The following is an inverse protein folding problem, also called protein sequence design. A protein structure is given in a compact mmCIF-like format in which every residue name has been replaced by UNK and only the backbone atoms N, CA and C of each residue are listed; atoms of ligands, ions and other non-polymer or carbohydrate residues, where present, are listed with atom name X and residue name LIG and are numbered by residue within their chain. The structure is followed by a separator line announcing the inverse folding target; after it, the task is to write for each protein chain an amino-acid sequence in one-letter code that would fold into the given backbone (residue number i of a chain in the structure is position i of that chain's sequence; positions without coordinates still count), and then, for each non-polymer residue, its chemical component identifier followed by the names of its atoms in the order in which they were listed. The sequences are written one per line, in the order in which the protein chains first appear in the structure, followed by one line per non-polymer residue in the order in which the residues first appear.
data_IF_183289873749
#
_entry.id   IF_183289873749
#
_cell.length_a   1.000
_cell.length_b   1.000
_cell.length_c   1.000
_cell.angle_alpha   90.00
_cell.angle_beta   90.00
_cell.angle_gamma   90.00
#
_symmetry.space_group_name_H-M   'P 1'
#
loop_
_entity.id
_entity.type
_entity.pdbx_description
1 polymer ?
#
# COMPACT_ATOMS: atom_id res chain seq x y z
N UNK A 1 -9.00 45.16 41.92
CA UNK A 1 -8.92 43.33 41.44
C UNK A 1 -10.04 43.33 40.28
N UNK A 2 -9.50 43.37 38.86
CA UNK A 2 -10.69 43.41 38.15
C UNK A 2 -11.04 42.24 37.85
N UNK A 3 -12.19 41.97 38.03
CA UNK A 3 -13.46 40.59 37.51
C UNK A 3 -13.21 39.90 36.03
N UNK A 4 -12.59 39.34 35.31
CA UNK A 4 -12.66 38.91 33.97
C UNK A 4 -13.72 38.50 33.57
N UNK A 5 -14.56 38.76 32.56
CA UNK A 5 -16.02 38.65 32.81
C UNK A 5 -16.43 37.35 32.13
N UNK A 6 -17.38 36.31 32.57
CA UNK A 6 -17.84 35.28 32.28
C UNK A 6 -18.08 34.98 30.86
N UNK A 7 -17.80 35.97 30.02
CA UNK A 7 -17.96 35.62 28.09
C UNK A 7 -16.84 35.35 27.51
N UNK A 8 -15.95 35.71 27.99
CA UNK A 8 -14.03 35.13 27.76
C UNK A 8 -14.21 34.11 27.64
N UNK A 9 -14.71 33.14 28.92
CA UNK A 9 -14.13 31.80 29.34
C UNK A 9 -15.03 30.98 28.59
N UNK A 10 -16.24 31.10 28.05
CA UNK A 10 -17.26 30.62 27.34
C UNK A 10 -16.48 30.16 25.88
N UNK A 11 -15.75 31.32 25.45
CA UNK A 11 -15.10 31.50 23.80
C UNK A 11 -14.20 30.43 23.86
N UNK A 12 -13.00 30.08 25.14
CA UNK A 12 -11.94 29.38 24.87
C UNK A 12 -12.71 28.22 25.09
N UNK A 13 -13.79 27.76 25.67
CA UNK A 13 -13.95 26.16 26.00
C UNK A 13 -14.88 25.98 24.68
N UNK A 14 -15.23 26.98 23.74
CA UNK A 14 -16.12 26.54 22.65
C UNK A 14 -14.87 25.80 21.70
N UNK A 15 -13.64 26.84 21.49
CA UNK A 15 -12.33 26.96 20.97
C UNK A 15 -11.62 25.26 21.13
N UNK A 16 -11.41 24.79 22.12
CA UNK A 16 -10.96 23.89 22.93
C UNK A 16 -11.96 22.60 22.42
N UNK A 17 -13.20 22.27 22.22
CA UNK A 17 -14.07 21.88 21.81
C UNK A 17 -13.90 21.19 20.26
N UNK A 18 -13.71 22.66 19.40
CA UNK A 18 -13.67 21.92 17.87
C UNK A 18 -12.22 21.60 17.51
N UNK A 19 -11.55 21.51 18.20
CA UNK A 19 -10.19 20.76 18.28
C UNK A 19 -9.59 19.80 18.37
N UNK A 20 -11.01 18.93 19.00
CA UNK A 20 -11.09 17.38 19.61
C UNK A 20 -11.80 16.60 18.05
N UNK A 21 -12.39 17.18 17.71
CA UNK A 21 -13.14 16.33 16.35
C UNK A 21 -11.60 15.56 15.32
N UNK A 22 -10.76 14.25 16.15
CA UNK A 22 -9.90 14.25 15.19
C UNK A 22 -11.28 12.91 14.09
N UNK A 23 -11.19 13.75 13.05
CA UNK A 23 -11.78 13.16 11.91
C UNK A 23 -11.22 11.48 12.02
N UNK A 24 -11.97 10.66 12.58
CA UNK A 24 -11.68 9.24 11.77
C UNK A 24 -12.21 9.47 10.34
N UNK A 25 -11.29 9.44 9.59
CA UNK A 25 -11.48 9.39 8.06
C UNK A 25 -12.10 7.88 7.80
N UNK A 26 -13.51 7.91 8.08
CA UNK A 26 -14.29 6.83 7.74
C UNK A 26 -13.90 6.70 6.38
N UNK A 27 -13.47 5.14 5.92
CA UNK A 27 -13.39 4.94 4.71
C UNK A 27 -15.08 5.36 4.21
N UNK A 28 -14.77 5.83 3.23
CA UNK A 28 -15.74 6.25 2.23
C UNK A 28 -16.12 5.17 1.76
N UNK A 29 -17.06 4.20 1.91
CA UNK A 29 -17.75 2.97 0.97
C UNK A 29 -17.49 3.52 -0.66
N UNK A 30 -17.64 4.64 -0.54
CA UNK A 30 -18.02 5.35 -2.18
C UNK A 30 -16.20 5.87 -2.88
N UNK A 31 -15.80 5.43 -1.91
CA UNK A 31 -14.39 5.86 -2.71
C UNK A 31 -13.95 5.04 -3.79
N UNK A 32 -13.72 5.49 -5.02
CA UNK A 32 -13.53 5.40 -6.49
C UNK A 32 -12.17 3.73 -6.13
N UNK A 33 -12.58 3.17 -6.19
CA UNK A 33 -11.19 1.94 -6.60
C UNK A 33 -9.94 2.21 -7.24
N UNK A 34 -8.77 1.77 -6.80
CA UNK A 34 -8.03 1.70 -7.74
C UNK A 34 -7.68 0.62 -8.80
N UNK A 35 -7.10 0.93 -9.64
CA UNK A 35 -6.70 -0.28 -11.11
C UNK A 35 -5.31 -0.47 -10.77
N UNK A 36 -5.04 -1.59 -11.31
CA UNK A 36 -3.90 -2.39 -11.21
C UNK A 36 -2.95 -1.44 -11.88
N UNK A 37 -2.85 -0.92 -12.43
CA UNK A 37 -1.66 0.12 -13.08
C UNK A 37 -1.49 1.34 -12.18
N UNK A 38 -2.48 1.64 -11.58
CA UNK A 38 -2.47 2.73 -10.89
C UNK A 38 -1.95 2.73 -9.35
N UNK A 39 -2.35 1.60 -9.08
CA UNK A 39 -1.24 0.82 -7.62
C UNK A 39 -0.20 0.56 -8.12
N UNK A 40 0.56 -0.27 -8.97
CA UNK A 40 1.76 -0.19 -9.47
C UNK A 40 2.55 1.32 -9.71
N UNK A 41 1.75 2.08 -10.25
CA UNK A 41 3.03 3.70 -10.32
C UNK A 41 2.55 4.09 -8.68
N UNK A 42 2.26 4.04 -8.02
CA UNK A 42 2.21 4.40 -6.83
C UNK A 42 3.05 3.36 -5.92
N UNK A 43 3.28 2.54 -6.11
CA UNK A 43 4.46 1.57 -5.89
C UNK A 43 5.89 1.98 -5.71
N UNK A 44 5.68 1.98 -7.51
CA UNK A 44 7.20 2.32 -8.08
C UNK A 44 7.86 4.13 -7.58
N UNK A 45 6.22 5.38 -7.30
CA UNK A 45 7.07 6.11 -6.91
C UNK A 45 7.54 6.42 -5.59
N UNK A 46 6.75 5.30 -4.85
CA UNK A 46 7.14 5.59 -3.30
C UNK A 46 8.52 5.02 -3.26
N UNK A 47 8.90 3.71 -4.24
CA UNK A 47 10.28 3.67 -3.89
C UNK A 47 11.24 4.65 -4.48
N UNK A 48 10.76 5.82 -4.58
CA UNK A 48 11.68 7.06 -5.23
C UNK A 48 12.44 6.52 -6.89
N UNK A 49 11.91 5.55 -7.83
CA UNK A 49 11.85 4.70 -9.09
C UNK A 49 11.30 5.84 -10.16
N UNK A 50 10.76 6.83 -10.04
CA UNK A 50 10.05 7.74 -11.46
C UNK A 50 10.98 7.48 -12.55
N UNK A 51 12.17 8.28 -12.55
CA UNK A 51 12.74 8.37 -13.88
C UNK A 51 13.44 6.98 -13.91
N UNK A 52 13.53 6.25 -13.21
CA UNK A 52 13.63 4.67 -13.75
C UNK A 52 12.46 4.00 -14.48
N UNK A 53 11.09 4.32 -13.93
CA UNK A 53 9.92 4.05 -14.92
C UNK A 53 10.06 4.49 -16.36
N UNK A 54 10.25 5.77 -16.06
CA UNK A 54 10.06 6.57 -17.38
C UNK A 54 11.02 6.38 -18.49
N UNK A 55 12.36 5.74 -17.96
CA UNK A 55 13.32 5.12 -18.88
C UNK A 55 12.67 3.94 -19.52
N UNK A 56 12.36 3.05 -18.51
CA UNK A 56 11.77 1.18 -18.57
C UNK A 56 10.60 1.47 -20.09
N UNK A 57 9.76 2.78 -20.08
CA UNK A 57 8.52 2.97 -20.89
C UNK A 57 9.47 2.98 -22.63
N UNK A 58 9.89 2.75 -22.87
CA UNK A 58 11.27 2.44 -24.36
C UNK A 58 11.37 0.82 -24.52
N UNK A 59 10.59 -0.15 -23.13
CA UNK A 59 11.09 -1.27 -23.29
C UNK A 59 10.02 -2.08 -23.70
N UNK A 60 9.51 -2.72 -24.85
CA UNK A 60 8.44 -3.69 -25.00
C UNK A 60 8.09 -4.37 -23.67
N UNK A 61 6.83 -4.22 -23.57
CA UNK A 61 6.08 -4.78 -22.76
C UNK A 61 5.91 -6.45 -22.59
N UNK A 62 5.90 -7.10 -21.43
CA UNK A 62 6.18 -8.42 -21.27
C UNK A 62 4.46 -9.12 -21.61
N UNK A 63 3.55 -7.76 -21.59
CA UNK A 63 1.75 -7.63 -21.43
C UNK A 63 1.50 -7.29 -22.59
N UNK A 64 1.01 -8.53 -23.52
CA UNK A 64 -0.15 -7.93 -25.09
C UNK A 64 -0.70 -6.80 -24.31
N UNK A 65 -1.12 -6.80 -23.10
CA UNK A 65 -2.97 -5.69 -22.86
C UNK A 65 -2.38 -4.71 -22.71
N UNK A 66 -1.04 -4.34 -22.01
CA UNK A 66 -0.51 -3.12 -22.28
C UNK A 66 -0.05 -2.59 -23.41
N UNK A 67 -0.50 -1.94 -23.95
CA UNK A 67 -0.39 -1.22 -25.26
C UNK A 67 0.94 -0.05 -24.87
N UNK A 68 1.93 -0.44 -26.21
CA UNK A 68 3.08 0.79 -26.79
C UNK A 68 2.68 2.43 -26.24
N UNK A 69 3.18 3.01 -25.56
CA UNK A 69 2.78 4.67 -25.18
C UNK A 69 1.35 4.82 -24.24
N UNK A 70 1.17 3.84 -23.33
CA UNK A 70 0.50 3.46 -22.31
C UNK A 70 1.21 4.34 -21.21
N UNK A 71 0.41 5.24 -20.68
CA UNK A 71 0.99 5.98 -19.75
C UNK A 71 1.64 5.51 -18.20
N UNK A 72 1.04 4.53 -18.07
CA UNK A 72 1.69 3.59 -16.78
C UNK A 72 2.55 2.37 -17.40
N UNK A 73 3.28 2.13 -18.79
CA UNK A 73 3.84 1.45 -19.43
C UNK A 73 5.35 0.93 -18.61
N UNK A 74 5.91 1.97 -18.82
CA UNK A 74 6.98 2.12 -17.88
C UNK A 74 7.27 1.47 -16.16
N UNK A 75 6.09 2.13 -15.31
CA UNK A 75 6.00 1.71 -14.20
C UNK A 75 5.13 0.27 -14.09
N UNK A 76 5.23 -0.59 -14.75
CA UNK A 76 4.38 -1.92 -15.09
C UNK A 76 5.60 -2.75 -15.36
N UNK A 77 6.42 -2.31 -16.46
CA UNK A 77 7.81 -2.89 -16.99
C UNK A 77 8.72 -2.79 -15.73
N UNK A 78 9.13 -2.03 -15.13
CA UNK A 78 9.58 -1.96 -14.26
C UNK A 78 9.96 -2.34 -12.69
N UNK A 79 7.90 -2.92 -12.40
CA UNK A 79 7.82 -3.13 -11.48
C UNK A 79 7.60 -4.90 -11.90
N UNK A 80 7.66 -5.14 -12.84
CA UNK A 80 7.85 -6.61 -13.43
C UNK A 80 8.89 -7.10 -13.18
N UNK A 81 10.24 -6.37 -13.66
CA UNK A 81 11.35 -6.83 -13.72
C UNK A 81 12.12 -6.78 -12.30
N UNK A 82 11.32 -6.21 -11.47
CA UNK A 82 11.71 -6.60 -10.01
C UNK A 82 11.50 -7.35 -9.13
N UNK A 83 9.80 -7.60 -10.00
CA UNK A 83 9.31 -9.20 -9.19
C UNK A 83 8.48 -8.48 -8.35
N UNK A 84 7.99 -7.46 -8.01
CA UNK A 84 6.96 -6.36 -7.34
C UNK A 84 5.67 -6.63 -7.80
N UNK A 85 5.59 -6.70 -9.11
CA UNK A 85 4.41 -7.77 -9.77
C UNK A 85 4.73 -8.56 -10.73
N UNK A 86 3.81 -9.27 -10.82
CA UNK A 86 3.26 -10.46 -11.68
C UNK A 86 1.90 -10.06 -13.06
N UNK A 87 2.13 -10.71 -14.18
CA UNK A 87 0.35 -10.51 -14.90
C UNK A 87 -0.50 -11.50 -14.41
N UNK A 88 -1.27 -11.29 -14.67
CA UNK A 88 -2.81 -11.92 -13.84
C UNK A 88 -3.07 -13.47 -15.21
N UNK A 89 -2.02 -13.36 -16.36
CA UNK A 89 -1.35 -15.04 -16.96
C UNK A 89 -0.42 -14.53 -17.55
N UNK A 90 0.39 -15.01 -18.49
CA UNK A 90 1.26 -15.41 -18.81
C UNK A 90 1.52 -13.85 -19.59
N UNK A 91 0.94 -13.56 -20.43
CA UNK A 91 1.19 -12.54 -21.17
C UNK A 91 -0.14 -11.16 -21.12
N UNK A 92 -0.71 -11.11 -19.71
CA UNK A 92 -1.70 -10.50 -19.81
C UNK A 92 -1.67 -10.08 -18.07
N UNK A 93 -1.73 -8.00 -18.09
CA UNK A 93 -1.51 -7.48 -16.85
C UNK A 93 -2.69 -7.15 -16.13
N UNK A 94 -3.92 -6.97 -17.08
CA UNK A 94 -4.78 -6.05 -16.60
C UNK A 94 -4.77 -5.07 -16.08
N UNK A 95 -3.92 -3.50 -16.68
CA UNK A 95 -3.66 -2.55 -15.87
C UNK A 95 -5.06 -1.94 -15.55
N UNK A 96 -6.46 -1.86 -16.06
CA UNK A 96 -7.51 -1.39 -16.16
C UNK A 96 -8.46 -2.11 -14.45
N UNK A 97 -7.96 -3.60 -14.67
CA UNK A 97 -9.13 -4.04 -13.44
C UNK A 97 -8.66 -3.70 -12.16
N UNK A 98 -9.62 -3.34 -11.36
CA UNK A 98 -9.72 -3.19 -9.94
C UNK A 98 -8.65 -4.12 -9.08
N UNK A 99 -7.98 -3.48 -8.61
CA UNK A 99 -7.12 -4.18 -7.30
C UNK A 99 -8.03 -4.40 -6.00
N UNK A 100 -7.62 -5.69 -5.35
CA UNK A 100 -8.28 -6.08 -3.64
C UNK A 100 -7.26 -5.70 -3.17
N UNK A 101 -7.56 -5.46 -1.93
CA UNK A 101 -6.51 -5.04 -0.67
C UNK A 101 -5.41 -6.11 -0.48
N UNK A 102 -5.46 -7.25 -0.92
CA UNK A 102 -4.90 -8.30 -0.40
C UNK A 102 -3.79 -8.26 -2.14
N UNK A 103 -4.20 -8.05 -2.96
CA UNK A 103 -3.36 -8.09 -3.79
C UNK A 103 -2.53 -6.90 -4.34
N UNK A 104 -2.84 -5.40 -3.37
CA UNK A 104 -2.43 -4.71 -3.34
C UNK A 104 -1.48 -4.64 -1.93
N UNK A 105 -1.55 -5.02 -1.23
CA UNK A 105 -0.96 -5.75 -0.09
C UNK A 105 0.49 -6.15 -0.69
N UNK A 106 0.04 -7.30 -1.56
CA UNK A 106 1.30 -8.04 -2.28
C UNK A 106 2.11 -7.50 -2.95
N UNK A 107 1.57 -6.40 -3.64
CA UNK A 107 2.70 -5.42 -4.52
C UNK A 107 3.53 -4.93 -3.53
N UNK A 108 2.83 -4.21 -2.15
CA UNK A 108 3.38 -3.40 -1.72
C UNK A 108 4.46 -3.91 -0.51
N UNK A 109 4.50 -5.43 0.03
CA UNK A 109 5.13 -5.91 0.43
C UNK A 109 6.32 -6.69 -0.41
N UNK A 110 6.13 -7.15 -1.56
CA UNK A 110 7.14 -7.01 -2.36
C UNK A 110 8.02 -6.10 -2.42
N UNK A 111 8.10 -5.31 -2.75
CA UNK A 111 8.74 -3.06 -2.54
C UNK A 111 9.47 -3.20 -1.88
N UNK A 112 9.46 -3.78 -0.42
CA UNK A 112 9.65 -3.49 0.89
C UNK A 112 11.33 -4.20 0.93
N UNK A 113 11.43 -4.84 0.14
CA UNK A 113 12.81 -6.26 -0.08
C UNK A 113 12.58 -7.03 1.26
N UNK A 114 11.44 -7.52 1.39
CA UNK A 114 10.99 -8.87 2.47
C UNK A 114 11.27 -9.80 1.73
N UNK A 115 12.12 -10.55 2.79
CA UNK A 115 12.45 -11.89 1.72
C UNK A 115 11.74 -12.96 1.38
N UNK A 116 11.99 -13.04 0.29
CA UNK A 116 10.82 -13.83 -0.75
C UNK A 116 10.62 -14.97 0.04
N UNK A 117 11.65 -15.67 0.74
CA UNK A 117 11.06 -17.05 1.49
C UNK A 117 9.99 -17.30 2.62
N UNK A 118 9.46 -15.72 2.97
CA UNK A 118 8.24 -15.56 3.49
C UNK A 118 7.04 -15.25 2.81
N UNK A 119 7.04 -15.24 1.51
CA UNK A 119 5.98 -14.73 0.67
C UNK A 119 5.87 -15.98 -0.31
N UNK A 120 5.52 -17.49 -0.17
CA UNK A 120 5.81 -18.52 -0.94
C UNK A 120 4.24 -18.95 -1.44
N UNK A 121 3.50 -19.46 -0.26
CA UNK A 121 2.01 -19.33 -0.62
C UNK A 121 0.79 -18.45 -1.17
N UNK A 122 0.47 -18.34 -2.19
CA UNK A 122 -0.12 -17.44 -2.64
C UNK A 122 -1.80 -18.21 -2.29
N UNK A 123 -2.70 -17.27 -1.48
CA UNK A 123 -2.92 -16.09 -0.93
C UNK A 123 -2.34 -15.98 0.48
N UNK A 124 -2.33 -17.05 1.52
CA UNK A 124 -1.85 -17.18 2.73
C UNK A 124 -0.82 -16.16 3.56
N UNK A 125 0.33 -16.46 2.90
CA UNK A 125 1.28 -16.27 3.22
C UNK A 125 1.09 -14.43 2.97
N UNK A 126 0.59 -13.91 2.34
CA UNK A 126 0.67 -12.35 1.79
C UNK A 126 -0.51 -11.90 3.04
N UNK A 127 -1.21 -12.37 2.64
CA UNK A 127 -2.67 -12.12 4.18
C UNK A 127 -2.77 -12.27 5.68
N UNK A 128 -1.57 -12.83 6.36
CA UNK A 128 -0.75 -13.02 6.83
C UNK A 128 0.10 -12.20 7.38
N UNK A 129 0.98 -11.95 6.22
CA UNK A 129 2.67 -11.07 6.31
C UNK A 129 1.45 -9.37 6.43
N UNK A 130 0.62 -9.50 5.59
CA UNK A 130 0.00 -7.91 5.36
C UNK A 130 -0.85 -7.09 6.80
N UNK A 131 -1.31 -8.41 7.25
CA UNK A 131 -1.29 -8.07 8.82
C UNK A 131 -0.44 -7.93 10.06
N UNK A 132 0.66 -8.93 9.89
CA UNK A 132 1.53 -9.18 11.10
C UNK A 132 2.56 -8.35 10.94
N UNK A 133 2.81 -7.66 9.52
CA UNK A 133 4.11 -6.56 9.29
C UNK A 133 3.60 -5.12 9.68
N UNK A 134 2.49 -5.01 10.03
CA UNK A 134 1.23 -3.91 10.23
C UNK A 134 1.73 -3.22 9.04
N UNK A 135 1.29 -3.61 7.87
CA UNK A 135 0.91 -3.04 6.86
C UNK A 135 -0.64 -2.25 6.65
N UNK A 136 -1.35 -3.20 7.62
CA UNK A 136 -2.66 -3.25 7.41
C UNK A 136 -2.86 -2.17 9.08
N UNK A 137 -1.80 -1.27 9.43
CA UNK A 137 -1.80 -0.97 10.83
C UNK A 137 -3.15 0.59 10.55
N UNK A 138 -4.21 0.66 11.14
CA UNK A 138 -4.81 1.62 10.83
C UNK A 138 -5.74 2.04 10.00
N UNK A 139 -6.20 0.90 9.18
CA UNK A 139 -6.94 0.41 8.21
C UNK A 139 -8.09 -0.58 8.74
N UNK A 140 -9.26 -0.49 7.97
CA UNK A 140 -10.04 -1.48 7.87
C UNK A 140 -9.60 -2.53 7.02
N UNK A 141 -9.33 -4.04 7.12
CA UNK A 141 -8.57 -4.62 6.50
C UNK A 141 -9.86 -6.09 5.74
N UNK A 142 -9.90 -5.81 4.33
CA UNK A 142 -10.87 -7.19 4.36
C UNK A 142 -10.49 -7.55 2.72
N UNK A 143 -9.65 -8.45 2.84
CA UNK A 143 -8.82 -8.91 1.82
C UNK A 143 -9.39 -8.79 0.37
N UNK A 144 -10.43 -9.15 -0.25
CA UNK A 144 -11.26 -9.61 -1.13
C UNK A 144 -12.00 -8.25 -1.58
N UNK A 145 -11.63 -7.08 -0.75
CA UNK A 145 -12.60 -5.71 -1.05
C UNK A 145 -11.52 -4.89 -2.11
N UNK A 146 -11.95 -4.28 -3.20
CA UNK A 146 -11.27 -3.17 -3.65
C UNK A 146 -10.67 -2.17 -2.57
N UNK A 147 -9.33 -2.03 -3.32
CA UNK A 147 -8.36 -1.00 -2.76
C UNK A 147 -8.71 0.27 -3.09
N UNK A 148 -8.37 1.74 -2.40
CA UNK A 148 -8.98 2.67 -2.10
C UNK A 148 -7.35 3.38 -2.34
N UNK A 149 -7.44 4.87 -3.12
CA UNK A 149 -6.72 6.07 -2.90
C UNK A 149 -5.93 6.11 -1.71
N UNK A 150 -6.77 6.30 -0.68
CA UNK A 150 -6.67 6.92 0.88
C UNK A 150 -5.83 5.32 1.69
N UNK A 151 -6.11 4.17 1.06
CA UNK A 151 -5.66 3.00 2.03
C UNK A 151 -4.47 2.56 1.00
N UNK A 152 -4.37 2.86 0.04
CA UNK A 152 -2.66 2.70 -0.27
C UNK A 152 -1.64 3.91 -0.28
N UNK A 153 -2.33 5.16 0.03
CA UNK A 153 -1.58 6.42 1.06
C UNK A 153 -0.94 5.87 2.54
N UNK A 154 -1.95 5.19 2.83
CA UNK A 154 -1.35 4.86 4.23
C UNK A 154 -0.74 3.32 4.56
N UNK A 155 -1.40 2.77 3.41
CA UNK A 155 -0.77 1.12 3.08
C UNK A 155 1.07 1.50 2.77
N UNK A 156 1.57 2.67 2.00
CA UNK A 156 2.75 2.96 1.60
C UNK A 156 3.56 3.81 2.96
N UNK A 157 2.91 4.38 3.60
CA UNK A 157 3.63 4.91 5.06
C UNK A 157 3.43 4.16 5.96
N UNK A 158 2.57 3.00 6.08
CA UNK A 158 3.22 1.93 7.21
C UNK A 158 4.71 0.94 6.12
N UNK A 159 4.53 0.54 4.77
CA UNK A 159 5.74 0.21 4.31
C UNK A 159 7.19 0.58 4.84
N UNK A 160 7.03 1.81 4.92
CA UNK A 160 8.31 2.30 4.91
C UNK A 160 9.00 2.27 6.04
N UNK A 161 8.10 1.96 7.50
CA UNK A 161 8.42 1.36 8.54
C UNK A 161 8.83 -0.08 8.61
N UNK A 162 8.66 -0.92 7.54
CA UNK A 162 8.84 -2.21 7.47
C UNK A 162 10.17 -2.25 6.82
N UNK A 163 10.39 -1.50 6.00
CA UNK A 163 11.85 -1.75 5.33
C UNK A 163 12.83 -1.33 6.16
N UNK A 164 12.57 -0.11 7.15
CA UNK A 164 13.64 0.35 7.90
C UNK A 164 13.55 -0.77 9.47
N UNK A 165 12.96 -1.96 9.71
CA UNK A 165 12.95 -2.85 10.42
C UNK A 165 14.53 -3.53 10.12
N UNK A 166 15.49 -3.36 10.80
CA UNK A 166 16.62 -4.96 10.86
C UNK A 166 15.85 -5.97 10.86
N UNK A 167 16.57 -6.84 9.63
CA UNK A 167 15.92 -8.24 10.04
C UNK A 167 16.87 -8.41 10.98
N UNK A 168 16.41 -8.64 12.35
CA UNK A 168 17.04 -9.08 13.53
C UNK A 168 16.58 -10.48 13.59
N UNK A 169 17.45 -11.83 13.82
CA UNK A 169 17.67 -12.84 13.51
C UNK A 169 16.26 -13.18 14.68
N UNK A 170 14.97 -12.95 14.52
CA UNK A 170 14.21 -13.46 15.97
C UNK A 170 13.42 -14.78 15.23
N UNK A 171 13.47 -16.24 15.29
CA UNK A 171 12.67 -17.13 15.34
C UNK A 171 11.32 -16.46 16.56
N UNK A 172 10.15 -16.44 15.08
CA UNK A 172 8.94 -16.33 15.77
C UNK A 172 8.23 -17.25 14.80
N UNK A 173 7.06 -18.13 15.48
CA UNK A 173 5.97 -18.69 15.31
C UNK A 173 4.79 -18.09 14.69
N UNK A 174 4.66 -18.53 14.12
CA UNK A 174 2.57 -18.12 13.28
C UNK A 174 2.44 -19.60 12.44
N UNK A 175 0.81 -19.49 13.32
CA UNK A 175 0.12 -20.94 12.91
C UNK A 175 0.31 -21.86 13.24
N UNK A 176 1.51 -22.50 13.82
CA UNK A 176 2.35 -23.36 14.27
C UNK A 176 3.46 -23.74 13.37
N UNK A 177 4.07 -22.60 12.25
CA UNK A 177 5.14 -22.79 11.60
C UNK A 177 6.13 -21.27 12.19
N UNK A 178 7.09 -22.65 12.30
CA UNK A 178 8.60 -21.41 12.58
C UNK A 178 9.53 -20.79 11.45
N UNK A 179 9.65 -19.58 11.60
CA UNK A 179 10.30 -18.96 10.88
C UNK A 179 11.78 -18.33 11.38
N UNK A 180 12.73 -18.83 10.68
CA UNK A 180 14.33 -18.65 11.33
C UNK A 180 14.56 -17.70 10.01
N UNK A 181 15.51 -16.77 10.69
CA UNK A 181 15.92 -15.98 9.62
C UNK A 181 17.48 -15.65 9.63
#
# INVERSE_FOLDING_TARGET
MKRLSLKATSLILALVLALSLSVTAFADDNAASMTRAEVTQEVIKNMGLAAQAEASAKDASAFKDVAEGNKFEGAINLAYSKGIVNGVSKDAFAPDAAVTQLEAAAMILRSTGLDKALLKDWPADYDDMAVWSGLMDGLTYEAAKPVTTAMIEQMLKNAAAIADKPVIGISWSYNGQNYDS
#
